data_IF_579953452428
#
_entry.id   IF_579953452428
#
_cell.length_a   1.000
_cell.length_b   1.000
_cell.length_c   1.000
_cell.angle_alpha   90.00
_cell.angle_beta   90.00
_cell.angle_gamma   90.00
#
_symmetry.space_group_name_H-M   'P 1'
#
loop_
_entity.id
_entity.type
_entity.pdbx_description
1 polymer ?
#
# COMPACT_ATOMS: atom_id res chain seq x y z
N UNK A 1 14.31 11.49 -9.95
CA UNK A 1 14.29 10.49 -8.74
C UNK A 1 13.60 8.93 -9.14
N UNK A 2 14.78 8.37 -9.91
CA UNK A 2 14.48 6.74 -10.20
C UNK A 2 13.24 5.83 -9.19
N UNK A 3 12.18 5.30 -9.41
CA UNK A 3 11.50 4.22 -9.19
C UNK A 3 11.70 3.01 -9.31
N UNK A 4 12.08 1.65 -8.39
CA UNK A 4 11.75 0.69 -8.60
C UNK A 4 10.66 0.11 -7.59
N UNK A 5 9.90 -0.60 -8.81
CA UNK A 5 8.45 -0.80 -8.12
C UNK A 5 9.23 -2.49 -7.22
N UNK A 6 8.71 -3.10 -5.92
CA UNK A 6 8.70 -4.39 -5.79
C UNK A 6 7.55 -4.77 -5.78
N UNK A 7 6.94 -6.40 -6.15
CA UNK A 7 6.16 -6.70 -6.44
C UNK A 7 6.04 -8.06 -6.70
N UNK A 8 4.66 -8.83 -6.28
CA UNK A 8 4.69 -10.33 -6.08
C UNK A 8 3.50 -10.86 -4.92
N UNK A 9 3.28 -11.91 -5.61
CA UNK A 9 2.01 -12.91 -4.44
C UNK A 9 2.23 -12.47 -2.96
N UNK A 10 1.62 -13.42 -2.12
CA UNK A 10 1.29 -13.60 -0.51
C UNK A 10 2.25 -14.87 -0.83
N UNK A 11 3.26 -14.19 0.46
CA UNK A 11 4.03 -15.76 0.75
C UNK A 11 5.52 -15.75 -0.09
N UNK A 12 5.35 -15.17 -1.42
CA UNK A 12 6.64 -14.59 -2.14
C UNK A 12 8.21 -14.54 -1.70
N UNK A 13 8.09 -13.68 -0.67
CA UNK A 13 9.43 -13.55 -0.34
C UNK A 13 10.00 -11.76 -0.31
N UNK A 14 8.95 -11.30 -0.43
CA UNK A 14 8.80 -9.90 -1.03
C UNK A 14 9.09 -8.69 -0.13
N UNK A 15 8.65 -8.68 1.02
CA UNK A 15 8.97 -8.82 2.37
C UNK A 15 10.64 -8.58 2.76
N UNK A 16 10.78 -9.63 2.54
CA UNK A 16 11.99 -9.91 3.06
C UNK A 16 13.30 -9.64 2.04
N UNK A 17 12.95 -9.30 0.72
CA UNK A 17 13.93 -8.34 -0.36
C UNK A 17 13.86 -7.03 -0.16
N UNK A 18 12.82 -6.32 -0.36
CA UNK A 18 12.91 -4.91 0.36
C UNK A 18 13.42 -4.88 1.69
N UNK A 19 13.55 -5.39 2.53
CA UNK A 19 14.29 -5.18 3.87
C UNK A 19 15.77 -5.51 3.29
N UNK A 20 15.98 -6.30 2.87
CA UNK A 20 17.09 -6.13 2.38
C UNK A 20 17.92 -5.06 1.62
N UNK A 21 17.19 -4.90 0.76
CA UNK A 21 17.82 -2.89 0.08
C UNK A 21 17.35 -1.98 1.55
N UNK A 22 16.02 -1.89 2.40
CA UNK A 22 16.20 -1.20 3.24
C UNK A 22 17.67 -0.93 4.10
N UNK A 23 18.34 -2.42 4.31
CA UNK A 23 19.25 -2.62 5.10
C UNK A 23 20.41 -1.83 4.41
N UNK A 24 20.71 -1.73 2.96
CA UNK A 24 21.44 -0.98 2.56
C UNK A 24 21.68 0.29 2.08
N UNK A 25 20.27 1.14 2.96
CA UNK A 25 20.01 2.25 2.88
C UNK A 25 19.20 2.98 2.02
N UNK A 26 18.75 1.87 0.80
CA UNK A 26 17.31 2.29 -0.49
C UNK A 26 15.81 2.47 0.59
N UNK A 27 16.12 3.70 0.58
CA UNK A 27 13.91 3.68 1.09
C UNK A 27 12.96 3.33 0.20
N UNK A 28 12.28 2.63 1.39
CA UNK A 28 11.24 1.76 0.82
C UNK A 28 9.59 2.47 1.20
N UNK A 29 9.01 2.66 0.17
CA UNK A 29 7.42 2.68 0.30
C UNK A 29 6.81 1.75 0.62
N UNK A 30 6.03 1.53 2.07
CA UNK A 30 5.49 0.64 2.12
C UNK A 30 4.28 0.75 1.67
N UNK A 31 3.10 0.49 0.62
CA UNK A 31 1.90 0.54 0.14
C UNK A 31 1.23 0.84 0.75
N UNK A 32 0.75 -0.43 1.39
CA UNK A 32 -0.18 -1.39 2.67
C UNK A 32 -0.17 -0.15 4.07
N UNK A 33 0.87 -0.59 4.49
CA UNK A 33 1.49 0.91 5.26
C UNK A 33 0.93 2.32 6.23
N UNK A 34 1.75 2.54 4.68
CA UNK A 34 0.93 4.16 4.32
C UNK A 34 -0.24 4.47 4.07
N UNK A 35 -1.22 3.75 3.20
CA UNK A 35 -2.35 3.75 3.49
C UNK A 35 -3.23 3.44 4.90
N UNK A 36 -2.97 2.51 5.49
CA UNK A 36 -3.45 2.46 7.16
C UNK A 36 -3.06 4.30 7.49
N UNK A 37 -1.71 4.26 7.04
CA UNK A 37 -1.10 5.71 8.41
C UNK A 37 -2.06 6.73 7.62
N UNK A 38 -2.08 7.18 6.23
CA UNK A 38 -3.47 7.89 5.94
C UNK A 38 -4.82 8.27 6.21
N UNK A 39 -5.45 7.03 6.59
CA UNK A 39 -6.95 6.67 7.31
C UNK A 39 -6.62 7.53 8.70
N UNK A 40 -5.24 7.20 9.51
CA UNK A 40 -5.38 8.29 10.50
C UNK A 40 -5.00 9.58 10.60
N UNK A 41 -4.26 9.79 9.62
CA UNK A 41 -3.25 11.49 9.62
C UNK A 41 -3.99 11.94 8.12
N UNK A 42 -5.37 11.87 7.66
CA UNK A 42 -5.36 12.05 6.68
C UNK A 42 -7.38 12.70 6.16
N UNK A 43 -7.04 14.32 7.38
CA UNK A 43 -8.74 14.50 7.59
C UNK A 43 -9.51 14.41 5.97
N UNK A 44 -8.82 14.78 4.66
CA UNK A 44 -9.64 14.75 3.75
C UNK A 44 -9.70 13.24 3.34
N UNK A 45 -9.20 12.25 3.63
CA UNK A 45 -9.52 10.89 3.68
C UNK A 45 -10.44 10.47 4.08
N UNK A 46 -10.30 10.64 5.35
CA UNK A 46 -11.42 10.14 6.11
C UNK A 46 -12.52 10.86 5.83
N UNK A 47 -12.96 12.00 5.41
CA UNK A 47 -14.24 12.46 5.12
C UNK A 47 -14.38 12.20 3.93
N UNK A 48 -13.46 11.99 2.94
CA UNK A 48 -14.32 11.27 1.33
C UNK A 48 -14.85 9.38 1.73
N UNK A 49 -14.48 9.24 2.62
CA UNK A 49 -14.60 7.50 2.86
C UNK A 49 -16.14 7.32 3.88
N UNK A 50 -16.10 8.64 4.74
CA UNK A 50 -17.24 8.73 5.51
C UNK A 50 -18.88 8.97 4.33
N UNK A 51 -18.26 9.76 3.57
CA UNK A 51 -19.43 10.31 2.64
C UNK A 51 -19.86 8.77 1.57
N UNK A 52 -18.80 7.99 1.74
CA UNK A 52 -19.24 6.49 0.72
C UNK A 52 -19.69 5.78 1.90
N UNK A 53 -19.20 5.27 3.50
CA UNK A 53 -19.43 4.35 3.99
C UNK A 53 -20.60 4.87 5.09
N UNK A 54 -20.92 6.31 5.16
CA UNK A 54 -21.75 7.09 6.79
C UNK A 54 -21.20 7.00 7.32
N UNK A 55 -22.00 7.88 8.46
CA UNK A 55 -21.19 8.66 10.02
C UNK A 55 -20.34 7.67 10.95
N UNK A 56 -21.28 6.55 10.97
CA UNK A 56 -21.06 5.62 11.60
C UNK A 56 -19.26 4.91 11.73
N UNK A 57 -18.89 5.24 10.45
CA UNK A 57 -17.46 4.84 10.34
C UNK A 57 -16.47 5.45 10.95
N UNK A 58 -17.09 7.03 11.01
CA UNK A 58 -16.22 8.14 12.17
C UNK A 58 -16.55 7.98 13.32
N UNK A 59 -15.80 8.33 14.00
CA UNK A 59 -15.47 8.87 16.03
C UNK A 59 -14.62 9.80 16.02
N UNK A 60 -14.49 10.78 16.96
CA UNK A 60 -13.78 11.96 17.33
C UNK A 60 -12.66 11.87 16.06
N UNK A 61 -13.25 12.48 14.59
CA UNK A 61 -12.50 12.76 13.92
C UNK A 61 -11.69 11.52 13.08
N UNK A 62 -11.95 10.47 13.53
CA UNK A 62 -11.43 8.84 12.97
C UNK A 62 -11.70 8.34 12.47
N UNK A 63 -11.17 7.50 11.62
CA UNK A 63 -11.89 6.30 11.04
C UNK A 63 -12.08 5.12 12.39
N UNK A 64 -13.45 4.70 12.50
CA UNK A 64 -13.98 3.51 13.05
C UNK A 64 -13.03 1.32 12.37
N UNK A 65 -11.99 1.53 12.60
CA UNK A 65 -11.69 0.31 11.20
C UNK A 65 -12.00 -0.90 11.52
N UNK A 66 -12.82 -1.18 12.58
CA UNK A 66 -13.55 -2.27 12.96
C UNK A 66 -14.70 -2.31 11.96
N UNK A 67 -15.67 -1.08 12.20
CA UNK A 67 -16.75 -0.85 11.47
C UNK A 67 -16.79 -1.19 9.66
N UNK A 68 -15.61 0.20 9.32
CA UNK A 68 -14.97 -0.12 8.20
C UNK A 68 -14.98 -1.29 7.96
N UNK A 69 -14.23 -2.31 8.22
CA UNK A 69 -14.19 -3.37 7.71
C UNK A 69 -15.28 -4.17 7.62
N UNK A 70 -16.24 -4.22 8.95
CA UNK A 70 -17.43 -4.84 8.00
C UNK A 70 -18.43 -5.20 6.94
N UNK A 71 -18.04 -3.33 7.08
CA UNK A 71 -19.43 -2.81 5.66
C UNK A 71 -18.59 -3.05 4.39
N UNK A 72 -17.39 -2.84 4.42
CA UNK A 72 -16.16 -3.53 3.29
C UNK A 72 -16.36 -5.18 2.85
N UNK A 73 -16.66 -6.16 3.78
CA UNK A 73 -16.41 -7.25 3.85
C UNK A 73 -17.81 -7.96 3.01
N UNK A 74 -18.88 -7.47 3.72
CA UNK A 74 -20.05 -7.05 3.39
C UNK A 74 -20.55 -6.77 2.11
N UNK A 75 -19.88 -5.93 1.46
CA UNK A 75 -20.47 -5.20 0.37
C UNK A 75 -18.87 -4.80 -0.83
N UNK A 76 -18.96 -5.48 -1.58
CA UNK A 76 -17.70 -5.12 -2.72
C UNK A 76 -18.25 -4.03 -3.42
N UNK A 77 -18.71 -3.69 -3.72
CA UNK A 77 -19.35 -2.21 -4.49
C UNK A 77 -18.78 -0.83 -3.57
N UNK A 78 -18.93 -1.46 -2.39
CA UNK A 78 -18.47 -0.47 -1.29
C UNK A 78 -17.14 -0.64 -1.73
N UNK A 79 -16.29 -1.88 -1.33
CA UNK A 79 -14.66 -1.38 -1.33
C UNK A 79 -13.96 -1.35 -2.68
N UNK A 80 -14.81 -1.31 -3.83
CA UNK A 80 -14.40 -0.51 -5.05
C UNK A 80 -14.75 1.04 -4.97
N UNK A 81 -15.45 1.84 -4.28
CA UNK A 81 -15.35 3.67 -3.97
C UNK A 81 -14.48 3.61 -3.07
N UNK A 82 -14.61 2.56 -2.07
CA UNK A 82 -13.29 3.07 -1.32
C UNK A 82 -12.06 3.36 -1.74
N UNK A 83 -11.62 1.96 -2.29
CA UNK A 83 -10.65 1.77 -3.18
C UNK A 83 -10.03 3.26 -4.07
N UNK A 84 -11.04 3.90 -4.87
CA UNK A 84 -10.92 5.11 -5.45
C UNK A 84 -10.70 6.46 -5.13
N UNK A 85 -11.25 6.37 -3.85
CA UNK A 85 -10.44 7.73 -2.61
C UNK A 85 -9.54 7.51 -2.31
N UNK A 86 -8.55 6.21 -1.95
CA UNK A 86 -7.40 5.95 -1.37
C UNK A 86 -6.59 5.56 -2.08
N UNK A 87 -6.63 5.05 -3.39
CA UNK A 87 -5.13 5.20 -4.49
C UNK A 87 -4.74 6.20 -4.48
N UNK A 88 -5.70 7.36 -4.95
CA UNK A 88 -5.25 8.71 -5.38
C UNK A 88 -4.18 9.26 -4.17
N UNK A 89 -5.13 8.61 -2.82
CA UNK A 89 -4.30 9.41 -1.62
C UNK A 89 -3.05 9.61 -1.48
N UNK A 90 -2.75 7.55 -1.79
CA UNK A 90 -1.44 6.99 -1.68
C UNK A 90 -0.80 7.49 -2.95
N UNK A 91 -1.20 7.36 -3.82
CA UNK A 91 -0.18 8.27 -5.36
C UNK A 91 0.74 9.55 -4.40
N UNK A 92 -0.44 10.33 -4.52
CA UNK A 92 -0.27 12.01 -4.12
C UNK A 92 0.92 11.77 -2.88
N UNK A 93 0.74 11.01 -1.47
CA UNK A 93 1.72 10.84 -0.59
C UNK A 93 3.30 10.30 -0.98
N UNK A 94 2.95 9.13 -1.89
CA UNK A 94 3.84 8.45 -2.55
C UNK A 94 4.67 9.32 -3.34
N UNK A 95 4.30 10.54 -3.79
CA UNK A 95 4.95 11.41 -4.83
C UNK A 95 5.76 12.51 -3.69
N UNK A 96 5.00 12.78 -3.06
CA UNK A 96 5.78 13.69 -1.83
C UNK A 96 6.57 13.33 -0.90
N UNK A 97 6.25 12.21 -0.96
CA UNK A 97 7.78 11.17 0.30
C UNK A 97 8.80 10.47 -0.88
N UNK A 98 8.56 10.58 -2.15
CA UNK A 98 9.46 10.39 -3.48
C UNK A 98 10.60 11.59 -3.33
N UNK A 99 9.53 12.55 -3.98
CA UNK A 99 10.64 13.90 -3.55
C UNK A 99 11.16 14.63 -2.34
N UNK A 100 10.73 14.01 -1.31
CA UNK A 100 11.49 14.80 -0.45
C UNK A 100 13.24 13.71 -0.30
N UNK A 101 13.56 13.11 -1.05
CA UNK A 101 14.43 12.04 -1.65
C UNK A 101 15.53 12.61 -2.55
N UNK A 102 14.90 13.14 -3.18
CA UNK A 102 15.65 14.39 -4.16
C UNK A 102 17.04 14.89 -3.56
N UNK A 103 17.66 14.89 -4.64
CA UNK A 103 19.37 15.21 -3.95
C UNK A 103 19.81 14.84 -2.92
N UNK A 104 19.73 13.98 -2.19
CA UNK A 104 20.50 13.25 -1.09
C UNK A 104 20.97 12.12 -1.25
N UNK A 105 21.68 12.59 -2.67
CA UNK A 105 22.82 11.01 -3.25
C UNK A 105 22.24 9.57 -3.38
N UNK A 106 20.77 9.40 -3.27
CA UNK A 106 19.95 8.12 -3.26
C UNK A 106 19.84 7.59 -4.64
N UNK A 107 20.32 6.73 -5.23
CA UNK A 107 20.43 6.27 -6.41
C UNK A 107 19.03 5.97 -7.00
N UNK A 108 18.13 5.42 -6.13
CA UNK A 108 16.59 5.17 -6.73
C UNK A 108 15.72 5.00 -5.47
N UNK A 109 14.90 4.88 -5.28
CA UNK A 109 13.46 4.55 -4.33
C UNK A 109 12.75 3.76 -4.70
N UNK A 110 12.26 3.07 -3.58
CA UNK A 110 11.92 1.35 -3.30
C UNK A 110 10.26 1.83 -3.48
N UNK A 111 9.22 1.22 -4.45
CA UNK A 111 7.71 1.37 -3.95
C UNK A 111 7.10 -0.39 -3.86
N UNK A 112 6.94 -0.66 -2.88
CA UNK A 112 6.37 -2.16 -2.60
C UNK A 112 5.09 -2.31 -2.52
N UNK A 113 4.22 -3.28 -3.06
CA UNK A 113 3.23 -3.10 -3.31
C UNK A 113 2.23 -4.60 -3.81
N UNK A 114 1.58 -5.52 -3.32
CA UNK A 114 1.36 -6.42 -3.39
C UNK A 114 0.40 -6.96 -4.96
N UNK A 115 -0.12 -5.50 -5.01
CA UNK A 115 -0.92 -5.25 -6.37
C UNK A 115 -0.97 -4.08 -7.40
N UNK A 116 1.11 -3.91 -7.41
CA UNK A 116 1.33 -2.77 -8.17
C UNK A 116 0.89 -3.31 -9.45
N UNK A 117 0.90 -4.62 -10.05
CA UNK A 117 0.69 -4.50 -11.52
C UNK A 117 -1.26 -4.55 -11.79
N UNK A 118 -1.42 -5.11 -10.63
CA UNK A 118 -3.16 -5.27 -11.35
C UNK A 118 -3.74 -3.84 -10.97
N UNK A 119 -2.75 -2.89 -10.32
CA UNK A 119 -3.59 -1.25 -10.19
C UNK A 119 -3.10 -0.49 -11.68
N UNK A 120 -3.36 -0.01 -12.73
CA UNK A 120 -2.99 0.52 -13.83
C UNK A 120 -2.63 2.27 -13.10
N UNK A 121 -3.39 2.92 -11.74
CA UNK A 121 -2.69 3.66 -11.46
C UNK A 121 -1.32 4.30 -10.74
N UNK A 122 -0.89 2.76 -10.46
CA UNK A 122 0.68 2.44 -9.51
C UNK A 122 1.62 2.63 -10.36
N UNK A 123 1.42 1.57 -12.15
CA UNK A 123 2.18 1.14 -12.79
C UNK A 123 3.12 2.48 -13.40
N UNK A 124 2.54 3.44 -13.67
CA UNK A 124 3.24 5.14 -14.37
C UNK A 124 4.36 5.17 -13.39
N UNK A 125 3.94 5.12 -11.90
CA UNK A 125 4.96 5.43 -11.11
C UNK A 125 6.64 4.71 -10.94
N UNK A 126 6.74 4.08 -11.50
CA UNK A 126 7.85 2.51 -10.94
C UNK A 126 8.72 3.33 -13.18
N UNK A 127 9.84 3.19 -12.86
CA UNK A 127 10.47 2.92 -14.12
C UNK A 127 10.75 1.61 -14.48
N UNK A 128 10.71 0.57 -13.71
CA UNK A 128 11.36 -0.77 -13.58
C UNK A 128 10.66 -1.70 -12.70
N UNK A 129 10.18 -2.73 -12.73
CA UNK A 129 9.36 -3.34 -12.13
C UNK A 129 10.00 -5.00 -11.61
N UNK A 130 10.67 -5.14 -10.69
CA UNK A 130 11.47 -6.17 -9.97
C UNK A 130 9.69 -7.15 -9.12
N UNK A 131 9.73 -8.54 -9.70
CA UNK A 131 8.62 -9.54 -9.34
C UNK A 131 9.10 -10.32 -8.85
N UNK A 132 9.48 -10.54 -7.55
CA UNK A 132 9.20 -11.70 -6.60
C UNK A 132 8.26 -12.72 -6.75
N UNK A 133 8.67 -14.22 -6.89
CA UNK A 133 8.46 -15.09 -7.19
C UNK A 133 8.37 -16.37 -6.72
N UNK A 134 7.92 -17.57 -6.09
CA UNK A 134 8.09 -18.70 -5.24
C UNK A 134 6.96 -19.84 -5.70
N UNK A 135 7.67 -20.94 -5.23
CA UNK A 135 6.84 -22.13 -6.23
C UNK A 135 5.37 -22.10 -4.59
N UNK A 136 4.06 -22.11 -5.15
CA UNK A 136 3.11 -22.23 -5.01
C UNK A 136 3.01 -22.93 -3.07
N UNK A 137 3.50 -24.11 -2.99
CA UNK A 137 3.83 -24.78 -1.95
C UNK A 137 4.33 -23.77 -1.15
N UNK A 138 5.34 -23.30 -1.46
CA UNK A 138 6.19 -22.82 -0.35
C UNK A 138 5.40 -21.74 -0.16
N UNK A 139 4.60 -20.50 -0.89
CA UNK A 139 3.88 -19.56 -0.75
C UNK A 139 2.71 -20.10 0.44
N UNK A 140 2.24 -21.16 0.40
CA UNK A 140 1.25 -21.66 1.26
C UNK A 140 1.45 -22.06 2.55
N UNK A 141 2.89 -22.58 2.53
CA UNK A 141 3.66 -23.13 3.72
C UNK A 141 3.91 -21.57 4.02
N UNK A 142 4.29 -20.70 4.04
CA UNK A 142 4.85 -19.41 4.28
C UNK A 142 3.97 -18.78 5.39
N UNK A 143 2.35 -18.80 4.46
CA UNK A 143 1.00 -18.11 5.06
C UNK A 143 0.57 -18.89 6.10
N UNK A 144 0.72 -19.73 6.22
CA UNK A 144 0.31 -21.11 7.47
C UNK A 144 0.95 -20.62 8.31
N UNK A 145 2.21 -20.25 8.43
CA UNK A 145 3.56 -20.20 9.86
C UNK A 145 2.91 -18.89 10.09
N UNK A 146 2.62 -18.00 9.39
CA UNK A 146 2.18 -16.35 9.37
C UNK A 146 0.90 -16.18 10.61
N UNK A 147 0.53 -17.34 10.24
CA UNK A 147 -0.97 -17.58 11.06
C UNK A 147 -1.39 -18.26 11.88
N UNK A 148 -0.54 -18.84 12.54
CA UNK A 148 -0.37 -19.78 13.29
C UNK A 148 1.21 -18.90 14.58
#
# INVERSE_FOLDING_TARGET
MRVLAVTGGIGSGKTHIVNMFASMGIPVYFTDDRAKTLYDTSDRLVENVRKILGDDVVECGRLRKDIMAKKLFADKQLLGRVEEVVHPAVIEDFKRWRDSYENRGIPFVIIESAIFLENPALVPLADKVLVITAPLELRISRVQKRSN
#
